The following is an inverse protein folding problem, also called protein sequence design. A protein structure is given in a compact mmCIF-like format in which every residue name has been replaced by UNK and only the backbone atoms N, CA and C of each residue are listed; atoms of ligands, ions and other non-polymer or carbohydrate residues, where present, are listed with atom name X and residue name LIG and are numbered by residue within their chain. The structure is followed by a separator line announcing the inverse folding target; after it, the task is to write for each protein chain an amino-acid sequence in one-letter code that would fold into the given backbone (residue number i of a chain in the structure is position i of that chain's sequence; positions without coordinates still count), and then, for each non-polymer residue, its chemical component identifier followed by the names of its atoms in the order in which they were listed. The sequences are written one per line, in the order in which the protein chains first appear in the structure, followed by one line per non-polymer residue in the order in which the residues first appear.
data_IF_270000977023
#
_entry.id   IF_270000977023
#
_cell.length_a   1.000
_cell.length_b   1.000
_cell.length_c   1.000
_cell.angle_alpha   90.00
_cell.angle_beta   90.00
_cell.angle_gamma   90.00
#
_symmetry.space_group_name_H-M   'P 1'
#
loop_
_entity.id
_entity.type
_entity.pdbx_description
1 polymer ?
#
# COMPACT_ATOMS: atom_id res chain seq x y z
N UNK A 1 16.41 45.77 7.03
CA UNK A 1 16.51 44.73 7.21
C UNK A 1 15.47 43.58 6.99
N UNK A 2 15.01 42.98 5.76
CA UNK A 2 14.14 42.12 5.28
C UNK A 2 13.94 40.97 5.62
N UNK A 3 12.40 40.35 6.88
CA UNK A 3 12.60 39.49 7.19
C UNK A 3 11.85 38.49 5.87
N UNK A 4 13.19 37.62 5.62
CA UNK A 4 12.48 36.25 4.78
C UNK A 4 11.77 35.47 5.69
N UNK A 5 10.36 35.71 5.75
CA UNK A 5 9.73 34.22 6.17
C UNK A 5 9.97 32.83 5.07
N UNK A 6 10.60 31.61 5.69
CA UNK A 6 10.60 31.23 5.26
C UNK A 6 9.51 29.98 5.42
N UNK A 7 8.20 30.17 4.79
CA UNK A 7 7.52 28.96 4.52
C UNK A 7 7.97 27.96 4.02
N UNK A 8 8.20 26.95 4.69
CA UNK A 8 8.33 25.57 4.64
C UNK A 8 6.87 25.63 4.55
N UNK A 9 6.97 25.19 2.91
CA UNK A 9 5.73 24.80 2.52
C UNK A 9 5.53 23.50 2.54
N UNK A 10 4.58 22.97 3.24
CA UNK A 10 4.79 21.47 3.85
C UNK A 10 4.33 20.67 2.49
N UNK A 11 5.23 20.09 1.43
CA UNK A 11 4.76 18.97 0.19
C UNK A 11 4.13 17.66 1.11
N UNK A 12 2.95 17.66 0.40
CA UNK A 12 2.52 15.94 0.35
C UNK A 12 3.13 15.74 -0.19
N UNK A 13 4.33 15.37 -1.28
CA UNK A 13 5.08 14.41 -1.41
C UNK A 13 5.97 13.89 -0.86
N UNK A 14 6.63 14.64 0.69
CA UNK A 14 7.08 13.90 1.64
C UNK A 14 6.53 12.86 2.16
N UNK A 15 5.66 12.73 2.11
CA UNK A 15 4.62 11.26 3.09
C UNK A 15 4.83 10.14 2.37
N UNK A 16 5.40 10.08 0.61
CA UNK A 16 6.06 9.27 0.02
C UNK A 16 7.30 8.73 0.34
N UNK A 17 8.06 9.84 1.08
CA UNK A 17 9.41 9.19 1.57
C UNK A 17 10.18 8.70 2.36
N UNK A 18 8.81 8.18 3.35
CA UNK A 18 9.33 7.89 4.70
C UNK A 18 9.29 6.37 5.23
N UNK A 19 9.28 5.83 3.26
CA UNK A 19 9.35 4.48 3.75
C UNK A 19 9.06 3.83 2.08
N UNK A 20 10.11 3.64 1.46
CA UNK A 20 9.97 2.39 0.02
C UNK A 20 9.67 1.39 -0.19
N UNK A 21 8.35 0.89 -0.57
CA UNK A 21 7.92 -0.23 -1.19
C UNK A 21 8.76 -1.11 -1.16
N UNK A 22 8.70 -2.30 -0.40
CA UNK A 22 9.22 -3.16 -0.05
C UNK A 22 8.22 -4.17 0.17
N UNK A 23 7.22 -4.36 -0.17
CA UNK A 23 6.19 -5.11 -0.52
C UNK A 23 4.74 -5.57 1.09
N UNK A 24 5.53 -5.16 1.93
CA UNK A 24 4.69 -4.94 2.97
C UNK A 24 3.57 -3.43 3.06
N UNK A 25 4.14 -2.89 2.75
CA UNK A 25 3.69 -1.24 2.91
C UNK A 25 2.71 -0.96 1.68
N UNK A 26 2.79 -1.93 0.59
CA UNK A 26 1.49 -1.33 -0.66
C UNK A 26 0.34 -0.68 -0.34
N UNK A 27 -0.48 -1.14 0.75
CA UNK A 27 -1.82 -0.96 0.76
C UNK A 27 -1.37 1.09 1.51
N UNK A 28 -0.59 1.34 2.34
CA UNK A 28 -0.56 2.43 3.01
C UNK A 28 0.14 3.26 2.21
N UNK A 29 1.33 2.96 1.01
CA UNK A 29 1.69 3.52 0.25
C UNK A 29 0.73 4.21 -0.69
N UNK A 30 -0.20 3.32 -1.06
CA UNK A 30 -0.86 3.62 -2.14
C UNK A 30 -2.31 4.30 -1.63
N UNK A 31 -2.32 4.52 -0.17
CA UNK A 31 -3.36 5.54 0.12
C UNK A 31 -2.70 6.87 0.29
N UNK A 32 -1.03 6.79 0.66
CA UNK A 32 -0.74 8.22 0.44
C UNK A 32 -0.78 8.91 -0.89
N UNK A 33 -0.73 7.89 -1.62
CA UNK A 33 -0.21 8.12 -3.02
C UNK A 33 -1.49 8.69 -4.02
N UNK A 34 -2.21 8.36 -3.69
CA UNK A 34 -4.19 8.77 -3.77
C UNK A 34 -4.33 10.19 -3.30
N UNK A 35 -3.61 10.11 -1.76
CA UNK A 35 -3.56 12.05 -1.29
C UNK A 35 -2.97 12.88 -2.45
N UNK A 36 -1.89 12.37 -2.40
CA UNK A 36 -0.54 13.40 -3.07
C UNK A 36 -1.56 13.67 -4.07
N UNK A 37 -1.95 12.44 -5.35
CA UNK A 37 -2.16 12.80 -6.44
C UNK A 37 -3.74 13.45 -6.56
N UNK A 38 -4.59 13.24 -5.46
CA UNK A 38 -5.93 14.58 -5.51
C UNK A 38 -5.17 15.16 -5.16
N UNK A 39 -4.29 15.72 -4.12
CA UNK A 39 -4.32 17.73 -4.18
C UNK A 39 -3.88 18.38 -5.34
N UNK A 40 -3.11 17.37 -6.45
CA UNK A 40 -2.32 17.47 -7.36
C UNK A 40 -3.23 17.34 -8.30
N UNK A 41 -4.51 17.03 -8.69
CA UNK A 41 -5.56 17.01 -9.40
C UNK A 41 -4.77 16.35 -10.78
N UNK A 42 -4.05 15.14 -10.15
CA UNK A 42 -3.47 14.17 -11.46
C UNK A 42 -4.15 12.71 -10.49
N UNK A 43 -5.00 12.58 -9.93
CA UNK A 43 -5.65 10.92 -9.86
C UNK A 43 -5.91 9.82 -10.63
N UNK A 44 -6.98 11.26 -11.74
CA UNK A 44 -7.64 10.28 -12.92
C UNK A 44 -6.02 9.55 -14.10
N UNK A 45 -4.78 9.53 -13.48
CA UNK A 45 -3.96 9.26 -14.53
C UNK A 45 -3.92 7.72 -13.88
N UNK A 46 -4.38 7.39 -12.67
CA UNK A 46 -4.44 5.80 -12.60
C UNK A 46 -5.77 5.43 -13.35
N UNK A 47 -6.73 5.58 -13.80
CA UNK A 47 -7.74 4.97 -14.35
C UNK A 47 -7.85 5.27 -15.69
N UNK A 48 -7.75 6.67 -16.23
CA UNK A 48 -8.40 7.31 -17.39
C UNK A 48 -6.35 7.00 -18.44
N UNK A 49 -6.80 5.76 -19.28
CA UNK A 49 -6.04 5.90 -20.63
C UNK A 49 -5.34 7.24 -20.96
N UNK A 50 -3.86 7.59 -21.29
CA UNK A 50 -3.56 8.53 -22.87
C UNK A 50 -4.56 8.72 -23.68
N UNK A 51 -5.21 9.94 -24.07
CA UNK A 51 -5.47 9.25 -25.37
C UNK A 51 -4.39 9.32 -26.49
N UNK A 52 -5.33 9.20 -27.90
CA UNK A 52 -4.31 8.68 -28.66
C UNK A 52 -3.64 10.03 -29.64
N UNK A 53 -1.76 9.79 -29.97
CA UNK A 53 -1.91 11.16 -30.40
C UNK A 53 -2.26 11.93 -31.38
N UNK A 54 -2.99 13.43 -31.25
CA UNK A 54 -3.11 13.93 -31.96
C UNK A 54 -2.68 13.90 -33.11
N UNK A 55 -4.14 14.01 -34.42
CA UNK A 55 -3.38 14.09 -36.08
C UNK A 55 -2.97 15.96 -35.95
N UNK A 56 -1.72 15.70 -37.15
CA UNK A 56 -1.35 16.84 -37.47
C UNK A 56 -2.45 18.19 -37.31
N UNK A 57 -3.82 18.29 -37.72
CA UNK A 57 -4.80 19.27 -37.80
C UNK A 57 -5.63 19.45 -36.39
N UNK A 58 -5.07 19.17 -35.24
CA UNK A 58 -5.71 19.79 -34.28
C UNK A 58 -5.23 20.63 -33.82
N UNK A 59 -6.84 21.71 -32.78
CA UNK A 59 -6.74 22.78 -32.81
C UNK A 59 -5.59 22.87 -31.34
N UNK A 60 -5.15 24.35 -31.20
CA UNK A 60 -4.31 24.77 -30.30
C UNK A 60 -4.70 24.07 -28.99
N UNK A 61 -5.78 23.89 -28.71
CA UNK A 61 -6.54 23.61 -27.28
C UNK A 61 -6.67 22.43 -26.95
N UNK A 62 -6.21 21.89 -27.87
CA UNK A 62 -6.16 19.96 -28.05
C UNK A 62 -5.14 19.46 -27.69
N UNK A 63 -3.96 20.25 -28.39
CA UNK A 63 -2.82 20.14 -28.31
C UNK A 63 -2.31 20.43 -26.84
N UNK A 64 -2.84 21.54 -25.92
CA UNK A 64 -2.53 21.68 -24.61
C UNK A 64 -3.11 21.00 -23.75
N UNK A 65 -3.78 20.41 -23.92
CA UNK A 65 -4.74 19.16 -23.57
C UNK A 65 -4.36 17.62 -23.29
N UNK A 66 -3.75 17.89 -24.46
CA UNK A 66 -2.95 16.81 -24.67
C UNK A 66 -1.38 16.94 -23.90
N UNK A 67 -1.05 17.56 -24.10
CA UNK A 67 0.74 17.72 -23.77
C UNK A 67 0.57 17.97 -22.19
N UNK A 68 -0.33 18.39 -21.52
CA UNK A 68 -0.66 18.52 -19.73
C UNK A 68 -0.96 17.10 -19.56
N UNK A 69 -2.16 16.41 -20.13
CA UNK A 69 -2.27 14.64 -20.05
C UNK A 69 -0.85 13.81 -19.68
N UNK A 70 0.00 14.17 -20.95
CA UNK A 70 1.47 13.68 -20.99
C UNK A 70 2.04 13.86 -20.20
N UNK A 71 2.43 14.87 -19.89
CA UNK A 71 3.00 15.74 -18.31
C UNK A 71 2.94 15.00 -17.35
N UNK A 72 1.16 14.72 -16.65
CA UNK A 72 0.99 14.34 -15.61
C UNK A 72 1.66 12.83 -15.57
N UNK A 73 1.07 12.32 -16.62
CA UNK A 73 1.47 10.75 -16.74
C UNK A 73 2.98 10.61 -16.52
N UNK A 74 3.85 11.41 -17.19
CA UNK A 74 5.43 11.34 -16.61
C UNK A 74 5.84 11.42 -15.20
N UNK A 75 5.02 12.60 -14.89
CA UNK A 75 5.02 12.78 -13.36
C UNK A 75 4.78 12.20 -12.34
N UNK A 76 3.44 11.68 -12.88
CA UNK A 76 2.81 10.21 -11.80
C UNK A 76 4.00 9.34 -11.79
N UNK A 77 4.42 8.85 -12.82
CA UNK A 77 5.04 7.71 -13.65
C UNK A 77 6.43 7.85 -12.59
N UNK A 78 7.26 8.99 -12.92
CA UNK A 78 8.57 9.46 -11.85
C UNK A 78 8.20 9.11 -10.14
N UNK A 79 6.85 9.60 -10.20
CA UNK A 79 6.65 9.53 -8.64
C UNK A 79 7.01 8.25 -8.20
N UNK A 80 5.82 7.78 -8.63
CA UNK A 80 5.76 6.01 -8.49
C UNK A 80 6.61 5.12 -8.37
N UNK A 81 7.83 5.43 -9.74
CA UNK A 81 9.04 4.66 -9.16
C UNK A 81 9.90 5.21 -8.07
N UNK A 82 9.53 6.17 -7.66
CA UNK A 82 10.84 6.80 -6.87
C UNK A 82 10.22 6.68 -5.40
N UNK A 83 9.26 6.45 -5.55
CA UNK A 83 8.98 5.06 -3.84
C UNK A 83 8.92 4.18 -4.31
N UNK A 84 9.63 3.39 -4.84
CA UNK A 84 9.97 1.86 -4.87
C UNK A 84 10.89 1.60 -4.61
N UNK A 85 11.40 0.61 -4.21
CA UNK A 85 12.83 0.11 -3.75
C UNK A 85 13.41 -0.57 -5.25
N UNK A 86 14.58 -0.96 -4.93
CA UNK A 86 15.38 -0.77 -6.42
C UNK A 86 15.23 -2.07 -7.30
N UNK A 87 14.24 -3.22 -6.87
CA UNK A 87 14.12 -4.25 -7.73
C UNK A 87 12.97 -4.04 -8.61
N UNK A 88 12.10 -3.28 -7.43
CA UNK A 88 10.70 -2.71 -8.42
C UNK A 88 10.76 -1.57 -9.61
N UNK A 89 11.83 -0.40 -9.28
CA UNK A 89 12.50 0.52 -9.87
C UNK A 89 12.84 -0.57 -11.07
N UNK A 90 14.06 -1.19 -11.08
CA UNK A 90 14.35 -1.86 -12.84
C UNK A 90 12.85 -2.60 -13.21
N UNK A 91 11.91 -3.63 -11.79
CA UNK A 91 10.77 -3.74 -12.95
C UNK A 91 9.98 -3.38 -13.50
N UNK A 92 9.49 -1.64 -13.38
CA UNK A 92 9.11 -0.74 -14.33
C UNK A 92 9.54 0.05 -14.83
N UNK A 93 10.96 0.28 -14.93
CA UNK A 93 11.60 1.43 -15.24
C UNK A 93 11.10 1.68 -16.98
N UNK A 94 10.96 0.90 -17.45
CA UNK A 94 10.20 0.69 -18.67
C UNK A 94 8.82 0.75 -19.16
N UNK A 95 8.48 0.69 -18.33
CA UNK A 95 6.25 0.62 -18.44
C UNK A 95 5.90 1.94 -18.48
N UNK A 96 5.74 2.58 -19.53
CA UNK A 96 5.06 4.15 -19.52
C UNK A 96 3.80 3.70 -19.20
N UNK A 97 3.03 2.94 -18.34
CA UNK A 97 1.45 3.81 -18.48
C UNK A 97 1.49 3.36 -16.91
N UNK A 98 1.36 4.36 -15.90
CA UNK A 98 0.59 4.43 -14.43
C UNK A 98 -0.31 3.09 -14.30
N UNK A 99 -1.10 3.33 -15.26
CA UNK A 99 -2.21 2.32 -14.84
C UNK A 99 -1.81 1.00 -14.79
N UNK A 100 -0.51 0.29 -16.13
CA UNK A 100 -0.20 -0.95 -15.80
C UNK A 100 0.27 -1.40 -14.55
N UNK A 101 1.86 -0.41 -14.28
CA UNK A 101 2.36 0.33 -13.03
C UNK A 101 1.70 -0.77 -11.72
N UNK A 102 0.48 0.16 -11.72
CA UNK A 102 -0.69 0.26 -10.90
C UNK A 102 -1.30 -1.28 -10.43
N UNK A 103 -1.93 -1.77 -11.59
CA UNK A 103 -2.61 -3.01 -11.78
C UNK A 103 -1.70 -3.74 -11.32
N UNK A 104 -0.37 -3.99 -11.72
CA UNK A 104 0.61 -5.46 -11.76
C UNK A 104 0.93 -5.07 -10.20
N UNK A 105 1.29 -3.97 -9.24
CA UNK A 105 1.37 -4.03 -7.68
C UNK A 105 -0.03 -4.64 -7.08
N UNK A 106 -0.44 -3.69 -7.49
CA UNK A 106 -2.41 -4.70 -6.82
C UNK A 106 -2.41 -6.42 -7.10
N UNK A 107 -1.94 -6.65 -8.13
CA UNK A 107 -2.18 -8.22 -8.17
C UNK A 107 -0.96 -8.78 -7.66
N UNK A 108 0.39 -8.40 -7.18
CA UNK A 108 1.27 -8.77 -6.91
C UNK A 108 1.61 -8.48 -5.24
N UNK A 109 0.80 -7.79 -4.72
CA UNK A 109 0.74 -7.65 -3.49
C UNK A 109 -0.65 -8.11 -2.83
N UNK A 110 -1.93 -8.71 -3.51
CA UNK A 110 -2.98 -9.30 -3.69
C UNK A 110 -2.56 -10.92 -2.88
N UNK A 111 -1.78 -11.19 -4.35
CA UNK A 111 -1.20 -12.79 -4.01
C UNK A 111 -0.23 -12.47 -2.58
N UNK A 112 0.54 -11.73 -2.55
CA UNK A 112 1.41 -11.92 -1.58
C UNK A 112 0.98 -11.87 -0.02
N UNK A 113 -0.35 -11.27 -0.12
CA UNK A 113 -0.79 -10.76 1.14
C UNK A 113 -2.00 -12.18 1.51
N UNK A 114 -2.79 -12.71 0.25
CA UNK A 114 -3.54 -14.14 -0.03
C UNK A 114 -2.62 -15.15 0.79
N UNK A 115 -1.25 -15.51 0.39
CA UNK A 115 -0.20 -16.26 0.91
C UNK A 115 0.57 -16.18 2.38
N UNK A 116 0.51 -15.15 2.55
CA UNK A 116 0.78 -14.37 4.07
C UNK A 116 -0.54 -14.96 4.98
N UNK A 117 -1.50 -14.18 4.54
CA UNK A 117 -2.82 -14.90 5.18
C UNK A 117 -3.54 -16.46 5.38
N UNK A 118 -3.37 -17.00 4.25
CA UNK A 118 -2.91 -18.59 4.59
C UNK A 118 -2.17 -18.73 5.45
N UNK A 119 -0.67 -18.47 4.96
CA UNK A 119 0.07 -19.22 6.37
C UNK A 119 0.14 -18.93 7.70
N UNK A 120 -0.74 -18.01 7.86
CA UNK A 120 -0.57 -16.91 8.77
C UNK A 120 -1.87 -17.70 9.61
N UNK A 121 -2.70 -17.88 9.20
CA UNK A 121 -4.01 -18.79 9.56
C UNK A 121 -3.82 -20.62 9.88
N UNK A 122 -3.07 -20.55 8.88
CA UNK A 122 -2.46 -22.23 9.30
C UNK A 122 -1.89 -22.38 10.51
N UNK A 123 -1.27 -21.34 10.50
CA UNK A 123 0.33 -21.77 12.26
C UNK A 123 -0.82 -21.45 13.14
N UNK A 124 -1.63 -20.21 12.70
CA UNK A 124 -2.32 -19.93 14.19
C UNK A 124 -3.01 -21.31 14.42
N UNK A 125 -4.19 -22.03 13.39
CA UNK A 125 -4.82 -23.34 14.10
C UNK A 125 -3.90 -24.26 14.39
N UNK A 126 -2.70 -24.45 13.87
CA UNK A 126 -1.46 -25.74 14.49
C UNK A 126 -0.86 -25.46 15.62
N UNK A 127 -1.20 -24.25 16.04
CA UNK A 127 -0.19 -23.71 17.42
C UNK A 127 -1.32 -24.02 18.69
N UNK A 128 -0.84 -25.10 19.24
CA UNK A 128 -1.08 -26.10 20.31
C UNK A 128 -0.32 -25.73 21.79
N UNK A 129 -1.05 -25.63 22.61
CA UNK A 129 -0.44 -25.44 23.74
C UNK A 129 0.56 -26.72 24.42
N UNK A 130 1.75 -27.31 24.49
CA UNK A 130 1.96 -28.54 24.82
C UNK A 130 1.72 -28.66 26.19
N UNK A 131 1.47 -30.21 27.00
CA UNK A 131 0.99 -30.24 28.08
C UNK A 131 2.60 -30.22 28.57
N UNK A 132 2.53 -29.03 29.71
CA UNK A 132 3.22 -28.63 30.87
C UNK A 132 4.35 -27.24 30.12
N UNK A 133 3.69 -27.29 29.19
CA UNK A 133 4.29 -25.23 28.84
C UNK A 133 3.79 -24.38 29.13
N UNK A 134 4.47 -23.52 29.48
CA UNK A 134 4.03 -21.92 30.23
C UNK A 134 3.01 -21.54 29.14
N UNK A 135 1.76 -20.96 29.72
CA UNK A 135 1.12 -20.08 28.97
C UNK A 135 1.17 -18.64 28.47
N UNK A 136 1.83 -18.06 28.88
CA UNK A 136 2.12 -16.71 28.57
C UNK A 136 2.71 -16.58 27.05
N UNK A 137 3.84 -17.37 27.02
CA UNK A 137 4.74 -17.33 26.05
C UNK A 137 3.64 -17.87 24.57
N UNK A 138 2.88 -18.49 25.11
CA UNK A 138 1.97 -19.16 23.93
C UNK A 138 0.95 -18.37 23.59
N UNK A 139 0.55 -17.32 24.39
CA UNK A 139 -0.85 -16.31 24.48
C UNK A 139 -0.39 -14.97 23.53
N UNK A 140 1.48 -14.76 23.40
CA UNK A 140 2.03 -13.73 22.93
C UNK A 140 2.06 -14.08 21.87
N UNK A 141 2.61 -15.25 21.65
CA UNK A 141 2.80 -16.21 20.02
C UNK A 141 1.43 -16.30 19.04
N UNK A 142 0.19 -16.19 20.00
CA UNK A 142 -1.06 -16.24 19.43
C UNK A 142 -1.21 -14.79 18.85
N UNK A 143 -1.08 -13.85 19.54
CA UNK A 143 -1.13 -12.72 19.26
C UNK A 143 -0.66 -11.85 18.33
N UNK A 144 0.58 -12.51 18.37
CA UNK A 144 1.46 -12.05 16.88
C UNK A 144 0.69 -12.47 15.87
N UNK A 145 -0.03 -13.88 15.51
CA UNK A 145 -0.74 -14.23 14.38
C UNK A 145 -1.72 -13.53 14.36
N UNK A 146 -2.50 -12.93 14.79
CA UNK A 146 -4.00 -12.21 15.50
C UNK A 146 -3.58 -11.12 14.83
N UNK A 147 -2.49 -9.94 15.27
CA UNK A 147 -1.71 -8.74 14.60
C UNK A 147 -1.44 -8.66 13.33
N UNK A 148 -1.31 -9.89 12.73
CA UNK A 148 -0.47 -9.89 11.25
C UNK A 148 -1.54 -10.12 10.67
N UNK A 149 -2.83 -11.07 10.72
CA UNK A 149 -4.02 -11.32 10.56
C UNK A 149 -4.50 -9.79 9.82
N UNK A 150 -4.66 -8.98 11.11
CA UNK A 150 -5.23 -7.70 10.92
C UNK A 150 -4.57 -6.58 10.12
N UNK A 151 -3.06 -6.71 10.21
CA UNK A 151 -2.06 -6.37 9.40
C UNK A 151 -2.41 -6.16 7.41
N UNK A 152 -2.81 -7.58 7.23
CA UNK A 152 -3.37 -7.96 6.27
C UNK A 152 -5.25 -8.11 5.80
N UNK A 153 -5.61 -6.81 6.45
CA UNK A 153 -7.04 -6.88 6.01
C UNK A 153 -7.68 -7.68 6.38
N UNK A 154 -7.49 -8.73 7.36
CA UNK A 154 -8.24 -10.01 7.76
C UNK A 154 -8.36 -10.17 8.85
N UNK A 155 -8.85 -9.30 9.84
CA UNK A 155 -9.44 -9.39 11.33
C UNK A 155 -10.02 -10.92 11.79
N UNK A 156 -9.14 -11.63 12.60
CA UNK A 156 -10.35 -12.40 13.41
C UNK A 156 -11.55 -11.90 13.91
N UNK A 157 -12.75 -12.30 13.58
CA UNK A 157 -13.80 -11.79 14.55
C UNK A 157 -13.52 -12.23 15.91
N UNK A 158 -14.69 -11.54 16.55
CA UNK A 158 -14.55 -11.75 18.17
C UNK A 158 -15.37 -12.94 18.44
N UNK A 159 -16.65 -13.35 17.94
CA UNK A 159 -17.04 -14.68 18.12
C UNK A 159 -15.99 -16.10 17.77
N UNK A 160 -15.24 -16.07 16.86
CA UNK A 160 -13.90 -16.84 17.01
C UNK A 160 -13.21 -17.05 18.13
N UNK A 161 -12.99 -15.94 18.20
CA UNK A 161 -11.53 -15.34 19.47
C UNK A 161 -12.10 -16.21 20.96
N UNK A 162 -13.55 -16.45 21.06
CA UNK A 162 -14.05 -16.59 22.55
C UNK A 162 -14.46 -17.96 22.85
N UNK A 163 -14.59 -18.64 21.23
CA UNK A 163 -14.33 -20.53 21.56
C UNK A 163 -13.15 -21.33 22.61
N UNK A 164 -12.30 -20.57 23.09
CA UNK A 164 -11.29 -20.72 24.03
C UNK A 164 -11.47 -19.85 25.12
N UNK A 165 -12.22 -19.22 25.44
CA UNK A 165 -12.23 -18.68 26.63
C UNK A 165 -13.39 -19.24 27.58
N UNK A 166 -13.23 -20.81 27.37
CA UNK A 166 -14.03 -21.79 28.67
C UNK A 166 -12.82 -22.11 30.13
N UNK A 167 -11.95 -21.67 29.45
CA UNK A 167 -10.73 -21.84 30.41
C UNK A 167 -10.04 -20.96 31.39
N UNK A 168 -10.37 -19.68 30.69
CA UNK A 168 -9.44 -18.50 31.53
C UNK A 168 -10.36 -18.03 32.87
N UNK A 169 -11.79 -18.73 33.37
CA UNK A 169 -12.20 -18.46 34.72
C UNK A 169 -12.04 -18.99 35.74
N UNK A 170 -11.18 -19.87 35.83
CA UNK A 170 -10.62 -21.07 37.00
C UNK A 170 -9.24 -20.40 37.83
N UNK A 171 -8.74 -19.11 37.06
CA UNK A 171 -7.87 -18.46 38.02
C UNK A 171 -7.93 -17.25 39.12
N UNK A 172 -9.45 -16.93 38.78
CA UNK A 172 -9.60 -15.72 39.69
C UNK A 172 -10.78 -16.35 40.88
N UNK A 173 -10.02 -17.04 41.95
CA UNK A 173 -10.15 -17.41 43.15
C UNK A 173 -9.37 -18.27 43.82
#
# INVERSE_FOLDING_TARGET
MSKTTHQNLFSLRSVLEKDKLNGSNFLDLYRNLRIVLKQERKDYVLEKVLPEKLRSNASHAVYDTWNKHYNDVVDVRCLMLATMNSDLQKQYENVASPIEIITSLKAMFREQARTERYRTVKSLVECKLPKDAPVSPHVIKMMGYIDNLRRLDCPISQELATRHHSAVTAVKL
#
